data_IF_243506406236
#
_entry.id   IF_243506406236
#
_cell.length_a   1.000
_cell.length_b   1.000
_cell.length_c   1.000
_cell.angle_alpha   90.00
_cell.angle_beta   90.00
_cell.angle_gamma   90.00
#
_symmetry.space_group_name_H-M   'P 1'
#
loop_
_entity.id
_entity.type
_entity.pdbx_description
1 polymer ?
#
# COMPACT_ATOMS: atom_id res chain seq x y z
N UNK A 1 -27.80 6.71 -11.12
CA UNK A 1 -27.10 6.53 -12.21
C UNK A 1 -26.23 5.72 -11.37
N UNK A 2 -25.73 4.49 -12.47
CA UNK A 2 -24.33 3.48 -11.94
C UNK A 2 -23.34 4.15 -12.59
N UNK A 3 -22.26 4.58 -11.90
CA UNK A 3 -20.89 5.26 -11.93
C UNK A 3 -20.43 3.79 -12.74
N UNK A 4 -20.17 3.98 -14.16
CA UNK A 4 -19.78 3.41 -14.91
C UNK A 4 -17.94 3.13 -14.77
N UNK A 5 -17.94 2.04 -14.15
CA UNK A 5 -16.26 1.74 -13.40
C UNK A 5 -15.82 1.81 -15.10
N UNK A 6 -14.81 2.78 -15.54
CA UNK A 6 -13.94 2.77 -15.78
C UNK A 6 -12.70 1.39 -15.86
N UNK A 7 -12.99 0.65 -17.76
CA UNK A 7 -12.03 -0.66 -17.69
C UNK A 7 -10.50 0.19 -16.92
N UNK A 8 -9.98 -0.51 -16.11
CA UNK A 8 -8.77 -0.62 -15.67
C UNK A 8 -7.56 -1.82 -15.60
N UNK A 9 -6.54 -2.06 -16.30
CA UNK A 9 -5.93 -2.87 -16.47
C UNK A 9 -4.59 -2.45 -15.36
N UNK A 10 -4.61 -3.87 -14.89
CA UNK A 10 -3.37 -3.66 -13.76
C UNK A 10 -2.32 -5.16 -13.55
N UNK A 11 -1.07 -4.10 -13.92
CA UNK A 11 0.20 -5.23 -14.22
C UNK A 11 1.18 -4.95 -13.20
N UNK A 12 2.13 -5.43 -13.46
CA UNK A 12 3.35 -5.46 -12.30
C UNK A 12 4.04 -4.20 -12.58
N UNK A 13 4.85 -3.86 -11.48
CA UNK A 13 5.74 -2.51 -12.18
C UNK A 13 6.87 -3.06 -12.51
N UNK A 14 7.21 -2.28 -13.61
CA UNK A 14 8.87 -2.44 -14.21
C UNK A 14 9.65 -0.89 -14.07
N UNK A 15 11.02 -1.36 -13.43
CA UNK A 15 12.13 -0.51 -13.25
C UNK A 15 11.96 0.81 -13.63
N UNK A 16 11.38 1.22 -14.71
CA UNK A 16 10.97 2.25 -15.61
C UNK A 16 9.86 3.28 -14.99
N UNK A 17 9.14 2.40 -14.37
CA UNK A 17 7.85 3.26 -14.20
C UNK A 17 8.32 4.09 -12.79
N UNK A 18 9.74 3.71 -11.85
CA UNK A 18 9.83 4.12 -10.86
C UNK A 18 9.74 5.80 -10.39
N UNK A 19 10.18 6.35 -11.44
CA UNK A 19 10.61 7.88 -11.87
C UNK A 19 9.03 8.72 -11.70
N UNK A 20 8.07 7.66 -12.69
CA UNK A 20 6.32 7.96 -12.67
C UNK A 20 5.79 8.13 -11.20
N UNK A 21 6.00 6.94 -10.32
CA UNK A 21 5.78 6.65 -9.41
C UNK A 21 6.20 7.53 -7.96
N UNK A 22 7.88 7.80 -8.25
CA UNK A 22 8.00 8.93 -7.27
C UNK A 22 7.18 10.44 -7.53
N UNK A 23 6.75 10.55 -9.17
CA UNK A 23 6.19 11.56 -9.00
C UNK A 23 4.80 11.58 -8.54
N UNK A 24 4.44 10.72 -8.84
CA UNK A 24 2.92 10.32 -8.39
C UNK A 24 2.56 10.59 -6.47
N UNK A 25 3.66 10.12 -6.40
CA UNK A 25 3.76 10.02 -4.32
C UNK A 25 4.44 11.28 -3.82
N UNK A 26 4.59 11.98 -4.21
CA UNK A 26 5.52 13.16 -4.05
C UNK A 26 4.42 14.03 -3.47
N UNK A 27 3.30 14.98 -3.98
CA UNK A 27 2.59 15.30 -3.37
C UNK A 27 2.38 14.89 -1.86
N UNK A 28 1.69 13.68 -1.65
CA UNK A 28 1.69 13.07 -0.78
C UNK A 28 2.34 12.65 0.60
N UNK A 29 3.39 12.88 -0.15
CA UNK A 29 4.62 12.77 1.07
C UNK A 29 5.56 13.96 1.68
N UNK A 30 4.55 15.50 1.16
CA UNK A 30 4.76 16.97 0.91
C UNK A 30 3.82 16.69 2.36
N UNK A 31 2.37 16.26 1.73
CA UNK A 31 1.40 16.59 2.81
C UNK A 31 1.36 15.31 4.09
N UNK A 32 2.31 15.28 3.95
CA UNK A 32 2.41 13.83 5.50
C UNK A 32 1.27 12.93 5.41
N UNK A 33 0.78 12.36 4.53
CA UNK A 33 0.09 11.57 4.08
C UNK A 33 0.78 9.82 3.97
N UNK A 34 2.27 10.10 2.70
CA UNK A 34 2.84 8.78 2.57
C UNK A 34 4.10 9.29 3.74
N UNK A 35 4.94 7.98 3.71
CA UNK A 35 6.05 8.15 4.37
C UNK A 35 7.42 8.43 2.91
N UNK A 36 8.17 9.55 3.16
CA UNK A 36 9.00 9.51 1.96
C UNK A 36 10.44 8.56 2.32
N UNK A 37 10.70 8.02 0.92
CA UNK A 37 11.76 7.27 1.03
C UNK A 37 12.29 7.35 -0.60
N UNK A 38 13.87 7.34 -0.27
CA UNK A 38 14.76 7.20 -1.59
C UNK A 38 14.32 6.83 -2.43
N UNK A 39 15.09 7.02 -3.94
CA UNK A 39 14.80 6.28 -5.07
C UNK A 39 15.33 4.77 -4.93
N UNK A 40 16.37 4.64 -3.93
CA UNK A 40 17.04 3.27 -4.15
C UNK A 40 15.91 2.38 -3.81
N UNK A 41 15.33 2.44 -2.42
CA UNK A 41 14.14 1.88 -2.08
C UNK A 41 13.58 1.60 -2.97
N UNK A 42 12.57 2.55 -3.56
CA UNK A 42 11.73 1.82 -4.82
C UNK A 42 12.34 1.44 -5.84
N UNK A 43 13.41 1.46 -5.98
CA UNK A 43 14.33 0.11 -7.29
C UNK A 43 14.39 -1.09 -6.63
N UNK A 44 14.73 -1.39 -5.32
CA UNK A 44 14.65 -2.28 -4.43
C UNK A 44 13.57 -3.26 -4.14
N UNK A 45 12.46 -2.08 -4.20
CA UNK A 45 11.06 -2.84 -4.14
C UNK A 45 10.00 -2.78 -5.60
N UNK A 46 10.79 -2.53 -6.37
CA UNK A 46 10.04 -2.65 -7.75
C UNK A 46 9.01 -3.98 -7.73
N UNK A 47 9.48 -5.01 -7.08
CA UNK A 47 8.68 -6.48 -7.69
C UNK A 47 7.22 -6.23 -6.56
N UNK A 48 7.23 -5.40 -5.90
CA UNK A 48 6.25 -5.01 -4.74
C UNK A 48 4.96 -4.52 -5.30
N UNK A 49 5.41 -3.47 -6.65
CA UNK A 49 4.66 -2.43 -7.15
C UNK A 49 3.48 -3.32 -8.31
N UNK A 50 2.01 -2.90 -8.18
CA UNK A 50 1.53 -2.76 -9.22
C UNK A 50 0.98 -1.47 -9.99
N UNK A 51 1.51 -1.75 -10.99
CA UNK A 51 0.50 -0.17 -12.08
C UNK A 51 -0.71 0.12 -12.35
N UNK A 52 -1.31 0.16 -12.24
CA UNK A 52 -2.86 0.49 -12.91
C UNK A 52 -2.48 1.49 -14.31
N UNK A 53 -3.24 0.93 -15.19
CA UNK A 53 -3.34 1.49 -16.83
C UNK A 53 -4.52 2.39 -17.34
N UNK A 54 -4.65 3.35 -17.59
CA UNK A 54 -6.04 3.89 -18.71
C UNK A 54 -6.32 2.93 -19.50
N UNK A 55 -7.11 2.76 -20.54
CA UNK A 55 -7.75 2.53 -21.48
C UNK A 55 -6.10 2.45 -22.87
N UNK A 56 -5.86 3.73 -22.48
CA UNK A 56 -4.66 4.16 -23.56
C UNK A 56 -3.24 3.51 -22.87
N UNK A 57 -3.35 2.63 -22.12
CA UNK A 57 -2.27 2.35 -21.22
C UNK A 57 -1.18 3.31 -20.56
N UNK A 58 -1.50 4.19 -20.18
CA UNK A 58 -1.21 5.44 -19.58
C UNK A 58 -1.17 4.82 -18.03
N UNK A 59 0.05 5.31 -17.20
CA UNK A 59 -0.23 4.75 -15.61
C UNK A 59 -0.66 5.47 -15.32
N UNK A 60 -1.47 5.42 -14.36
CA UNK A 60 -3.18 5.91 -13.38
C UNK A 60 -2.99 5.94 -11.95
N UNK A 61 -2.00 5.23 -11.60
CA UNK A 61 -1.91 4.38 -10.08
C UNK A 61 -1.10 3.28 -9.60
N UNK A 62 -0.61 3.23 -8.55
CA UNK A 62 0.41 2.64 -8.02
C UNK A 62 -0.11 1.92 -6.52
N UNK A 63 0.78 0.68 -6.30
CA UNK A 63 0.30 0.07 -5.26
C UNK A 63 1.18 -0.80 -4.93
N UNK A 64 1.36 -0.51 -3.61
CA UNK A 64 2.57 -1.91 -3.29
C UNK A 64 2.16 -3.15 -2.39
N UNK A 65 2.54 -4.23 -2.45
CA UNK A 65 2.45 -5.61 -0.69
C UNK A 65 4.00 -5.86 -0.79
N UNK A 66 3.69 -5.51 0.89
CA UNK A 66 4.94 -6.11 1.52
C UNK A 66 5.07 -7.14 2.30
N UNK A 67 5.54 -8.09 2.32
CA UNK A 67 5.54 -9.08 3.37
C UNK A 67 5.96 -8.71 4.40
N UNK A 68 5.36 -8.88 5.29
CA UNK A 68 5.79 -8.83 7.11
C UNK A 68 5.85 -10.02 7.46
N UNK A 69 5.37 -11.07 7.55
CA UNK A 69 5.51 -12.31 8.16
C UNK A 69 4.91 -13.32 7.75
N UNK A 70 5.09 -14.59 7.98
CA UNK A 70 4.60 -15.96 6.83
C UNK A 70 2.80 -15.83 7.01
N UNK A 71 2.36 -14.95 7.77
CA UNK A 71 0.52 -14.90 7.51
C UNK A 71 0.18 -13.36 7.02
N UNK A 72 1.11 -12.47 7.51
CA UNK A 72 0.96 -10.98 6.97
C UNK A 72 1.70 -9.90 6.11
N UNK A 73 0.85 -9.28 5.65
CA UNK A 73 1.07 -8.03 4.73
C UNK A 73 0.59 -7.42 4.35
N UNK A 74 1.47 -5.98 4.13
CA UNK A 74 0.62 -4.48 4.81
C UNK A 74 0.29 -4.42 2.86
N UNK A 75 -0.51 -3.49 2.75
CA UNK A 75 -0.37 -2.74 1.61
C UNK A 75 -0.31 -1.76 1.74
N UNK A 76 0.58 -0.95 1.14
CA UNK A 76 1.71 0.22 0.97
C UNK A 76 1.38 1.21 -0.15
N UNK A 77 1.47 2.70 0.08
CA UNK A 77 2.26 3.39 -1.33
C UNK A 77 0.70 3.44 -2.00
N UNK A 78 -0.53 2.81 -1.77
CA UNK A 78 -1.51 3.01 -2.68
C UNK A 78 -1.99 4.54 -3.10
N UNK A 79 -1.63 4.87 -4.28
CA UNK A 79 -2.13 6.04 -4.52
C UNK A 79 -2.43 5.86 -5.93
N UNK A 80 -3.55 7.43 -6.41
CA UNK A 80 -4.38 7.53 -7.79
C UNK A 80 -4.26 8.96 -8.14
N UNK A 81 -3.89 8.85 -9.25
CA UNK A 81 -3.55 10.37 -9.94
C UNK A 81 -4.56 10.97 -9.44
N UNK A 82 -4.53 12.16 -9.32
CA UNK A 82 -5.99 13.29 -9.28
C UNK A 82 -7.25 13.04 -10.25
N UNK A 83 -6.73 13.10 -11.75
CA UNK A 83 -7.96 13.55 -12.69
C UNK A 83 -8.73 11.70 -12.85
N UNK A 84 -8.42 10.98 -12.06
CA UNK A 84 -8.82 9.52 -11.96
C UNK A 84 -9.18 8.96 -10.84
N UNK A 85 -9.10 10.26 -9.77
CA UNK A 85 -10.14 9.28 -8.25
C UNK A 85 -11.30 9.27 -8.52
N UNK A 86 -12.37 8.29 -7.50
CA UNK A 86 -13.71 8.51 -7.98
C UNK A 86 -13.99 7.39 -8.74
N UNK A 87 -13.17 6.61 -9.88
CA UNK A 87 -13.47 5.74 -10.86
C UNK A 87 -13.14 4.09 -10.77
N UNK A 88 -13.06 4.16 -9.31
CA UNK A 88 -12.82 2.36 -8.97
C UNK A 88 -11.47 2.35 -9.31
N UNK A 89 -9.96 2.95 -9.49
CA UNK A 89 -8.44 2.58 -9.92
C UNK A 89 -8.20 2.19 -8.77
N UNK A 90 -8.49 2.81 -7.39
CA UNK A 90 -8.06 2.52 -5.69
C UNK A 90 -8.44 0.94 -5.41
N UNK A 91 -9.41 0.41 -5.95
CA UNK A 91 -9.96 -0.77 -5.74
C UNK A 91 -9.28 -1.98 -6.51
N UNK A 92 -9.62 -1.72 -8.12
CA UNK A 92 -9.04 -2.24 -9.04
C UNK A 92 -7.18 -2.65 -8.23
N UNK A 93 -6.45 -1.88 -8.18
CA UNK A 93 -5.13 -2.53 -7.00
C UNK A 93 -5.23 -2.97 -6.47
N UNK A 94 -5.83 -2.30 -5.01
CA UNK A 94 -6.05 -3.30 -4.10
C UNK A 94 -6.46 -4.89 -4.19
N UNK A 95 -7.81 -4.96 -5.08
CA UNK A 95 -8.52 -6.44 -5.35
C UNK A 95 -7.15 -7.23 -5.87
N UNK A 96 -6.17 -6.28 -6.51
CA UNK A 96 -4.85 -7.09 -7.23
C UNK A 96 -4.09 -7.29 -6.08
N UNK A 97 -3.84 -6.45 -5.31
CA UNK A 97 -2.27 -6.90 -4.23
C UNK A 97 -3.03 -8.07 -3.47
N UNK A 98 -4.54 -8.39 -3.38
CA UNK A 98 -5.00 -9.28 -2.42
C UNK A 98 -5.29 -10.59 -3.19
N UNK A 99 -5.37 -10.49 -4.38
CA UNK A 99 -4.75 -11.88 -5.15
C UNK A 99 -2.99 -12.13 -5.11
N UNK A 100 -2.81 -11.40 -5.13
CA UNK A 100 -0.96 -11.51 -4.90
C UNK A 100 -0.93 -11.52 -3.90
N UNK A 101 -1.53 -11.39 -2.58
CA UNK A 101 -1.17 -11.54 -0.73
C UNK A 101 -1.70 -13.39 -1.04
N UNK A 102 -2.85 -13.85 -1.81
CA UNK A 102 -3.46 -14.96 -1.46
C UNK A 102 -2.45 -15.60 -2.29
N UNK A 103 -1.64 -15.58 -3.08
CA UNK A 103 -0.75 -16.85 -4.18
C UNK A 103 0.38 -16.70 -3.26
N UNK A 104 0.85 -15.62 -2.75
CA UNK A 104 1.96 -15.81 -1.75
C UNK A 104 1.82 -16.54 -0.65
N UNK A 105 0.86 -16.74 0.21
CA UNK A 105 0.02 -17.67 1.10
C UNK A 105 -0.04 -16.75 1.78
N UNK A 106 -0.60 -15.66 2.13
CA UNK A 106 -0.80 -14.22 3.39
C UNK A 106 -2.37 -14.66 3.27
N UNK A 107 -2.33 -14.32 4.74
CA UNK A 107 -4.37 -14.93 5.30
C UNK A 107 -4.77 -13.68 5.67
N UNK A 108 -3.79 -12.62 6.10
CA UNK A 108 -3.94 -11.32 6.71
C UNK A 108 -2.98 -9.87 5.77
N UNK A 109 -4.28 -9.02 5.52
CA UNK A 109 -3.19 -7.71 5.13
C UNK A 109 -3.56 -6.98 6.65
N UNK A 110 -2.73 -5.92 6.19
CA UNK A 110 -3.19 -4.22 7.20
C UNK A 110 -2.36 -3.20 5.80
N UNK A 111 -2.87 -2.10 6.39
CA UNK A 111 -2.82 -0.67 5.70
C UNK A 111 -2.48 0.21 7.22
N UNK A 112 -1.79 1.72 6.54
CA UNK A 112 -1.75 2.53 8.03
C UNK A 112 -2.37 3.91 6.91
N UNK A 113 -3.48 4.08 7.29
CA UNK A 113 -3.91 5.06 6.27
C UNK A 113 -4.61 6.06 6.52
N UNK A 114 -5.06 7.26 5.98
CA UNK A 114 -5.63 8.30 6.46
C UNK A 114 -6.87 8.37 5.96
N UNK A 115 -7.11 7.73 4.63
CA UNK A 115 -8.54 6.88 4.04
C UNK A 115 -9.18 6.17 4.17
N UNK A 116 -9.94 5.95 5.74
CA UNK A 116 -10.31 4.92 6.03
C UNK A 116 -11.69 4.92 5.55
N UNK A 117 -12.28 5.38 4.89
CA UNK A 117 -13.67 4.99 4.29
C UNK A 117 -13.74 4.00 2.74
N UNK A 118 -12.55 4.48 2.70
CA UNK A 118 -11.99 3.92 1.34
C UNK A 118 -11.77 1.95 1.39
N UNK A 119 -10.90 2.73 2.11
CA UNK A 119 -10.95 0.82 3.11
C UNK A 119 -11.76 0.12 3.27
N UNK A 120 -12.77 0.72 4.42
CA UNK A 120 -13.69 0.03 4.88
C UNK A 120 -14.64 -0.55 3.82
N UNK A 121 -14.71 0.42 2.71
CA UNK A 121 -15.63 -0.54 1.60
C UNK A 121 -15.41 -1.31 0.99
N UNK A 122 -13.82 -1.68 0.75
CA UNK A 122 -12.91 -2.53 0.62
C UNK A 122 -13.04 -3.66 1.62
N UNK A 123 -13.62 -3.82 3.06
CA UNK A 123 -13.66 -4.89 3.49
C UNK A 123 -12.63 -4.83 4.64
N UNK A 124 -11.96 -3.81 5.48
CA UNK A 124 -10.91 -3.79 5.99
C UNK A 124 -12.08 -3.03 7.22
N UNK A 125 -11.04 -3.38 8.36
CA UNK A 125 -11.78 -3.01 10.21
C UNK A 125 -10.59 -1.89 10.66
N UNK A 126 -11.05 -0.82 11.34
CA UNK A 126 -9.88 -0.41 12.41
C UNK A 126 -9.65 -1.46 13.20
N UNK A 127 -8.27 -1.68 13.45
CA UNK A 127 -7.21 -2.36 14.38
C UNK A 127 -6.65 -1.74 14.91
N UNK A 128 -6.50 -1.42 16.38
CA UNK A 128 -5.76 -0.80 17.14
C UNK A 128 -4.80 -1.56 18.19
N UNK A 129 -5.16 -3.14 17.72
CA UNK A 129 -4.36 -3.85 18.60
C UNK A 129 -3.16 -4.41 17.93
N UNK A 130 -2.51 -5.10 18.39
CA UNK A 130 -0.95 -5.65 17.88
C UNK A 130 -1.58 -6.71 17.39
N UNK A 131 -1.03 -6.78 15.80
CA UNK A 131 -1.18 -7.58 15.03
C UNK A 131 -0.44 -8.75 14.92
N UNK A 132 0.64 -8.82 15.71
CA UNK A 132 2.06 -9.85 15.65
C UNK A 132 2.15 -10.14 17.02
N UNK A 133 2.23 -11.33 17.31
CA UNK A 133 2.65 -12.19 18.07
C UNK A 133 3.91 -11.26 18.98
N UNK A 134 4.56 -11.91 20.49
CA UNK A 134 5.70 -10.84 21.23
C UNK A 134 6.94 -11.62 20.09
N UNK A 135 7.08 -12.47 19.48
CA UNK A 135 8.52 -13.53 19.49
C UNK A 135 8.76 -12.92 18.02
N UNK A 136 7.18 -12.65 17.10
CA UNK A 136 7.12 -12.26 15.96
C UNK A 136 7.94 -10.53 16.01
N UNK A 137 7.07 -9.90 16.92
CA UNK A 137 7.69 -8.71 17.22
C UNK A 137 9.08 -8.50 17.42
N UNK A 138 9.92 -9.38 18.08
CA UNK A 138 11.52 -8.68 18.52
C UNK A 138 11.93 -9.23 17.23
N UNK A 139 11.85 -10.08 16.43
CA UNK A 139 12.13 -10.51 14.78
C UNK A 139 11.89 -9.21 13.61
N UNK A 140 10.80 -9.13 14.04
CA UNK A 140 10.43 -6.98 13.12
C UNK A 140 11.05 -5.99 13.67
N UNK A 141 11.42 -6.32 14.75
CA UNK A 141 12.06 -4.84 15.34
C UNK A 141 13.80 -4.59 14.63
N UNK A 142 14.07 -6.01 13.92
CA UNK A 142 15.35 -6.15 13.15
C UNK A 142 15.44 -5.86 11.82
N UNK A 143 14.21 -5.68 11.33
CA UNK A 143 13.91 -4.98 9.73
C UNK A 143 14.27 -3.50 9.90
N UNK A 144 15.79 -3.16 8.28
CA UNK A 144 15.86 -1.53 8.55
C UNK A 144 14.54 -1.27 7.96
N UNK A 145 13.50 -1.59 7.52
CA UNK A 145 12.24 -0.91 6.45
C UNK A 145 11.62 -0.17 7.36
N UNK A 146 11.53 1.37 7.02
CA UNK A 146 10.77 2.38 7.85
C UNK A 146 8.89 1.90 7.59
N UNK A 147 8.76 0.97 7.07
CA UNK A 147 7.35 0.89 7.41
C UNK A 147 7.35 0.00 8.04
N UNK A 148 7.78 -1.11 8.49
CA UNK A 148 8.14 -1.92 9.41
C UNK A 148 8.58 -1.13 10.81
N UNK A 149 9.12 -0.39 10.56
CA UNK A 149 9.35 0.63 11.86
C UNK A 149 7.69 1.30 12.24
N UNK A 150 7.18 1.86 11.23
CA UNK A 150 6.20 2.93 11.44
C UNK A 150 5.23 2.20 12.45
N UNK A 151 4.97 0.84 11.67
CA UNK A 151 3.86 -0.04 12.35
C UNK A 151 4.34 -0.36 13.11
N UNK A 152 5.60 -1.13 13.96
CA UNK A 152 6.12 -1.31 15.40
C UNK A 152 5.67 -0.08 16.03
N UNK A 153 5.67 1.21 15.76
CA UNK A 153 5.67 2.43 16.32
C UNK A 153 7.16 2.64 16.90
N UNK A 154 7.96 2.40 16.85
CA UNK A 154 9.26 2.74 16.81
C UNK A 154 10.22 4.06 16.83
N UNK A 155 10.62 4.90 17.44
CA UNK A 155 11.33 6.32 17.75
C UNK A 155 11.78 6.65 16.66
N UNK A 156 12.26 5.50 15.73
CA UNK A 156 13.24 6.08 14.40
C UNK A 156 12.78 6.81 13.08
N UNK A 157 11.27 6.05 13.44
CA UNK A 157 10.11 6.45 12.24
C UNK A 157 10.13 8.34 12.56
N UNK A 158 10.28 8.97 11.19
CA UNK A 158 9.93 10.37 11.09
C UNK A 158 8.21 10.45 11.47
N UNK A 159 8.15 11.43 12.10
CA UNK A 159 6.90 11.85 12.40
C UNK A 159 5.72 12.29 11.16
N UNK A 160 5.98 11.85 10.27
CA UNK A 160 5.17 12.37 8.82
C UNK A 160 4.08 11.85 8.48
N UNK A 161 3.78 10.53 8.99
CA UNK A 161 2.89 10.01 8.82
C UNK A 161 1.84 9.19 10.70
N UNK A 162 2.08 10.55 10.94
CA UNK A 162 1.50 10.30 12.19
C UNK A 162 0.20 10.61 12.60
N UNK A 163 -0.73 9.64 12.94
CA UNK A 163 -2.60 10.26 13.12
C UNK A 163 -3.31 9.11 11.95
N UNK A 164 -2.43 8.56 11.64
CA UNK A 164 -3.13 7.00 10.26
C UNK A 164 -3.42 6.14 11.16
N UNK A 165 -4.56 6.09 10.73
CA UNK A 165 -5.59 4.38 11.27
C UNK A 165 -4.76 2.78 10.93
N UNK A 166 -4.26 2.53 11.57
CA UNK A 166 -4.46 0.55 11.53
C UNK A 166 -5.79 0.30 11.24
N UNK A 167 -5.46 -0.45 9.85
CA UNK A 167 -6.83 -1.65 9.17
C UNK A 167 -6.57 -2.78 8.77
N UNK A 168 -7.38 -3.54 9.37
CA UNK A 168 -7.47 -5.04 8.58
C UNK A 168 -8.41 -5.50 8.10
N UNK A 169 -7.55 -6.50 7.37
CA UNK A 169 -8.52 -8.08 6.56
C UNK A 169 -7.67 -8.97 6.20
N UNK A 170 -8.96 -10.03 7.01
CA UNK A 170 -8.85 -11.31 6.76
C UNK A 170 -9.23 -11.80 5.26
N UNK A 171 -8.07 -12.49 4.43
CA UNK A 171 -8.15 -12.56 3.15
C UNK A 171 -8.92 -13.94 3.06
N UNK A 172 -9.08 -14.51 4.21
CA UNK A 172 -10.60 -16.30 4.06
C UNK A 172 -10.55 -16.12 5.47
#
# INVERSE_FOLDING_TARGET
MSSRKTPVTVRRARTSDIPWIQSLVEPLVQRRILLGKDAVVFYEAVQEFRIAESPEGVPIGCGALHVFWEDLGEVRTLAVHEDWLGRGVGSALLQQLEADALDLGLSRLFCLTFEVPFFERNGYTVSPLALVDPEVYAELVRSPDEGVAEFLDLARVKPNTLGNTRMLKHLR
#
